data_IF_959366015264
#
_entry.id   IF_959366015264
#
_cell.length_a   1.000
_cell.length_b   1.000
_cell.length_c   1.000
_cell.angle_alpha   90.00
_cell.angle_beta   90.00
_cell.angle_gamma   90.00
#
_symmetry.space_group_name_H-M   'P 1'
#
loop_
_entity.id
_entity.type
_entity.pdbx_description
1 polymer ?
#
# COMPACT_ATOMS: atom_id res chain seq x y z
N UNK A 1 6.16 -7.55 -20.33
CA UNK A 1 5.46 -7.84 -19.29
C UNK A 1 5.07 -6.87 -17.95
N UNK A 2 5.44 -5.78 -17.66
CA UNK A 2 4.71 -4.85 -16.88
C UNK A 2 4.09 -4.05 -17.96
N UNK A 3 4.60 -3.60 -19.15
CA UNK A 3 3.29 -3.34 -20.31
C UNK A 3 2.13 -3.79 -20.76
N UNK A 4 2.29 -5.45 -21.06
CA UNK A 4 1.42 -6.02 -21.39
C UNK A 4 -0.05 -5.97 -19.77
N UNK A 5 0.65 -5.71 -18.74
CA UNK A 5 -0.12 -6.08 -17.60
C UNK A 5 -0.82 -4.87 -17.36
N UNK A 6 -0.74 -3.31 -17.65
CA UNK A 6 -1.00 -2.55 -17.40
C UNK A 6 -1.97 -2.29 -18.85
N UNK A 7 -1.25 -2.66 -20.02
CA UNK A 7 -2.60 -2.44 -21.32
C UNK A 7 -3.86 -3.56 -21.32
N UNK A 8 -2.97 -4.86 -20.07
CA UNK A 8 -4.26 -5.98 -20.68
C UNK A 8 -5.75 -4.95 -19.50
N UNK A 9 -5.44 -3.96 -18.55
CA UNK A 9 -6.23 -3.68 -18.12
C UNK A 9 -6.43 -2.22 -18.30
N UNK A 10 -6.09 -1.59 -18.82
CA UNK A 10 -6.57 -0.75 -19.62
C UNK A 10 -8.02 -0.55 -20.40
N UNK A 11 -7.15 -2.20 -21.52
CA UNK A 11 -8.32 -2.41 -22.67
C UNK A 11 -9.71 -3.28 -21.90
N UNK A 12 -9.34 -3.56 -20.90
CA UNK A 12 -10.84 -3.97 -19.81
C UNK A 12 -11.65 -2.89 -19.39
N UNK A 13 -10.93 -1.86 -19.18
CA UNK A 13 -11.52 -0.51 -18.72
C UNK A 13 -12.36 0.27 -19.98
N UNK A 14 -11.73 -0.17 -21.09
CA UNK A 14 -12.48 0.70 -21.91
C UNK A 14 -13.27 -0.28 -22.42
N UNK A 15 -13.36 -1.62 -22.71
CA UNK A 15 -14.55 -2.10 -22.53
C UNK A 15 -15.50 -2.08 -22.35
N UNK A 16 -15.62 -2.10 -20.62
CA UNK A 16 -16.52 -1.95 -19.32
C UNK A 16 -16.68 -0.57 -19.31
N UNK A 17 -16.68 0.09 -19.90
CA UNK A 17 -16.54 1.93 -19.47
C UNK A 17 -16.06 2.28 -18.64
N UNK A 18 -15.08 1.63 -17.98
CA UNK A 18 -14.92 1.97 -16.37
C UNK A 18 -13.39 3.06 -16.34
N UNK A 19 -13.90 4.14 -15.91
CA UNK A 19 -13.42 5.71 -15.57
C UNK A 19 -12.30 6.17 -15.16
N UNK A 20 -11.89 5.01 -14.38
CA UNK A 20 -11.14 5.34 -13.43
C UNK A 20 -9.75 4.95 -14.04
N UNK A 21 -8.25 4.84 -13.24
CA UNK A 21 -7.06 4.61 -13.44
C UNK A 21 -6.61 3.02 -13.02
N UNK A 22 -6.06 2.53 -13.73
CA UNK A 22 -5.05 1.40 -13.15
C UNK A 22 -4.07 1.94 -12.83
N UNK A 23 -3.32 1.34 -11.61
CA UNK A 23 -2.15 1.59 -11.28
C UNK A 23 -1.35 0.85 -10.39
N UNK A 24 -0.74 -0.10 -11.24
CA UNK A 24 0.22 -1.01 -10.73
C UNK A 24 0.92 -1.23 -10.12
N UNK A 25 1.48 -2.13 -9.04
CA UNK A 25 2.70 -1.40 -8.00
C UNK A 25 3.27 -3.27 -8.14
N UNK A 26 4.58 -2.99 -7.52
CA UNK A 26 5.38 -4.00 -7.49
C UNK A 26 6.07 -4.74 -5.91
N UNK A 27 5.28 -5.47 -5.18
CA UNK A 27 6.44 -5.92 -4.06
C UNK A 27 7.18 -6.45 -3.86
N UNK A 28 8.63 -5.34 -3.53
CA UNK A 28 9.80 -5.76 -4.22
C UNK A 28 10.35 -7.27 -3.00
N UNK A 29 9.22 -7.65 -2.21
CA UNK A 29 9.72 -8.94 -1.52
C UNK A 29 9.86 -10.46 -2.12
N UNK A 30 9.49 -9.94 -3.79
CA UNK A 30 9.42 -10.85 -4.49
C UNK A 30 11.06 -10.87 -5.18
N UNK A 31 11.44 -9.88 -5.30
CA UNK A 31 12.70 -9.69 -5.70
C UNK A 31 13.10 -8.53 -5.31
N UNK A 32 14.12 -8.37 -4.51
CA UNK A 32 14.46 -6.97 -4.15
C UNK A 32 16.30 -6.03 -4.97
N UNK A 33 16.24 -6.74 -6.21
CA UNK A 33 17.30 -6.60 -6.75
C UNK A 33 17.33 -5.41 -7.02
N UNK A 34 18.38 -4.27 -7.29
CA UNK A 34 17.94 -3.39 -7.74
C UNK A 34 17.97 -3.46 -9.47
N UNK A 35 18.98 -4.10 -10.18
CA UNK A 35 18.27 -4.32 -11.11
C UNK A 35 17.14 -4.63 -12.07
N UNK A 36 16.83 -5.43 -11.04
CA UNK A 36 15.54 -6.06 -11.71
C UNK A 36 13.99 -4.85 -10.92
N UNK A 37 14.11 -3.58 -10.05
CA UNK A 37 13.21 -3.49 -9.67
C UNK A 37 13.47 -1.70 -10.60
N UNK A 38 14.86 -1.54 -11.22
CA UNK A 38 14.70 -0.41 -11.89
C UNK A 38 14.32 -0.52 -13.21
N UNK A 39 14.60 -1.58 -14.39
CA UNK A 39 14.13 -2.37 -15.32
C UNK A 39 12.42 -2.10 -15.17
N UNK A 40 12.07 -2.90 -13.95
CA UNK A 40 10.27 -2.71 -13.94
C UNK A 40 9.79 -1.21 -13.81
N UNK A 41 10.54 -0.30 -13.28
CA UNK A 41 10.12 1.09 -12.71
C UNK A 41 10.42 1.85 -14.38
N UNK A 42 10.95 1.26 -14.93
CA UNK A 42 11.71 2.30 -16.09
C UNK A 42 10.15 1.67 -17.28
N UNK A 43 10.16 0.54 -17.62
CA UNK A 43 9.19 0.09 -18.16
C UNK A 43 7.62 0.19 -17.70
N UNK A 44 7.46 0.42 -16.74
CA UNK A 44 6.38 0.83 -15.65
C UNK A 44 6.38 2.45 -16.38
N UNK A 45 7.08 3.46 -16.02
CA UNK A 45 6.97 4.83 -15.16
C UNK A 45 5.48 5.30 -16.58
N UNK A 46 5.79 4.88 -17.90
CA UNK A 46 4.53 5.80 -18.66
C UNK A 46 2.62 5.37 -17.60
N UNK A 47 2.87 4.48 -16.77
CA UNK A 47 1.80 3.83 -16.27
C UNK A 47 1.65 4.39 -14.69
N UNK A 48 2.51 5.18 -14.42
CA UNK A 48 3.50 5.60 -13.07
C UNK A 48 2.87 4.54 -12.01
N UNK A 49 3.87 3.25 -12.54
CA UNK A 49 3.91 2.35 -11.75
C UNK A 49 4.85 2.24 -10.42
N UNK A 50 4.22 1.97 -8.99
CA UNK A 50 4.40 1.78 -8.10
C UNK A 50 5.41 0.77 -7.11
N UNK A 51 5.49 1.22 -6.00
CA UNK A 51 6.13 -0.12 -5.55
C UNK A 51 5.44 -0.81 -4.23
N UNK A 52 5.52 -1.87 -3.84
CA UNK A 52 5.33 -2.12 -2.45
C UNK A 52 6.27 -2.75 -1.39
N UNK A 53 6.40 -2.17 -0.18
CA UNK A 53 7.55 -2.54 1.07
C UNK A 53 6.54 -3.21 1.82
N UNK A 54 6.62 -4.17 2.56
CA UNK A 54 6.60 -4.95 3.60
C UNK A 54 7.43 -4.71 5.05
N UNK A 55 8.43 -3.84 4.47
CA UNK A 55 9.38 -4.52 5.58
C UNK A 55 10.00 -2.44 6.15
N UNK A 56 10.25 -2.27 7.32
CA UNK A 56 11.04 -0.95 6.99
C UNK A 56 12.73 -0.75 6.14
N UNK A 57 13.55 -2.06 6.08
CA UNK A 57 14.02 -1.99 5.33
C UNK A 57 13.77 -1.50 3.77
N UNK A 58 13.12 -2.27 3.63
CA UNK A 58 12.48 -2.64 1.77
C UNK A 58 11.89 -1.12 1.93
N UNK A 59 11.19 -0.34 3.27
CA UNK A 59 10.87 1.04 2.27
C UNK A 59 12.00 2.01 2.10
N UNK A 60 13.18 2.18 3.23
CA UNK A 60 14.55 2.47 2.64
C UNK A 60 14.45 2.23 1.03
N UNK A 61 14.87 1.25 0.60
CA UNK A 61 15.13 0.72 -0.55
C UNK A 61 14.41 1.00 -1.51
N UNK A 62 12.98 1.10 -1.04
CA UNK A 62 11.77 1.76 -2.41
C UNK A 62 12.30 3.28 -2.54
N UNK A 63 12.18 3.90 -1.43
CA UNK A 63 12.62 5.50 -1.49
C UNK A 63 13.52 5.90 -1.90
N UNK A 64 14.98 4.79 -1.82
CA UNK A 64 16.01 4.83 -2.70
C UNK A 64 15.84 4.75 -4.39
N UNK A 65 15.22 4.14 -4.77
CA UNK A 65 15.18 3.97 -5.66
C UNK A 65 13.90 4.88 -6.87
N UNK A 66 12.62 4.95 -6.19
CA UNK A 66 11.43 5.48 -6.65
C UNK A 66 12.05 6.88 -7.21
N UNK A 67 11.80 7.46 -8.40
CA UNK A 67 12.52 8.68 -8.96
C UNK A 67 10.77 9.29 -9.74
N UNK A 68 9.89 8.46 -8.94
CA UNK A 68 8.18 9.17 -9.96
C UNK A 68 7.45 9.47 -8.50
N UNK A 69 7.38 10.82 -8.23
CA UNK A 69 6.42 11.62 -7.46
C UNK A 69 4.87 10.91 -7.46
N UNK A 70 4.46 10.77 -8.30
CA UNK A 70 3.38 10.17 -8.86
C UNK A 70 3.45 8.71 -8.61
N UNK A 71 3.88 8.44 -8.44
CA UNK A 71 3.94 6.56 -8.75
C UNK A 71 3.73 5.89 -6.79
N UNK A 72 2.94 5.39 -6.75
CA UNK A 72 2.43 4.89 -5.29
C UNK A 72 3.89 4.07 -4.65
N UNK A 73 3.70 4.24 -3.46
CA UNK A 73 4.35 3.48 -2.32
C UNK A 73 3.31 2.65 -1.32
N UNK A 74 2.92 1.36 -1.28
CA UNK A 74 2.29 0.54 -0.53
C UNK A 74 3.03 0.35 0.19
N UNK A 75 2.76 0.66 1.55
CA UNK A 75 3.48 0.03 3.15
C UNK A 75 2.62 -0.80 3.71
N UNK A 76 3.37 -2.24 3.76
CA UNK A 76 2.34 -3.39 4.45
C UNK A 76 3.18 -3.91 5.11
N UNK A 77 2.86 -5.12 5.63
CA UNK A 77 3.90 -5.39 7.23
C UNK A 77 3.07 -5.07 8.48
N UNK A 78 4.17 -5.36 9.53
CA UNK A 78 4.18 -4.84 10.60
C UNK A 78 4.70 -3.18 10.69
N UNK A 79 3.99 -2.83 11.55
CA UNK A 79 4.79 -1.03 11.31
C UNK A 79 5.09 -0.70 12.90
N UNK A 80 6.21 -0.52 13.07
CA UNK A 80 6.53 0.12 14.40
C UNK A 80 6.27 1.48 14.47
N UNK A 81 6.89 2.40 15.19
CA UNK A 81 7.13 4.11 15.16
C UNK A 81 7.96 4.48 14.23
N UNK A 82 9.05 3.93 14.04
CA UNK A 82 10.31 4.23 13.32
C UNK A 82 9.66 4.02 11.97
N UNK A 83 9.18 2.75 11.35
CA UNK A 83 8.71 2.65 10.10
C UNK A 83 7.24 3.75 9.78
N UNK A 84 6.48 4.13 10.59
CA UNK A 84 5.31 4.70 10.34
C UNK A 84 6.18 6.17 10.02
N UNK A 85 7.09 6.72 11.23
CA UNK A 85 7.42 8.03 10.69
C UNK A 85 8.39 7.89 9.31
N UNK A 86 8.83 7.24 8.91
CA UNK A 86 9.58 6.98 8.00
C UNK A 86 9.05 7.28 6.74
N UNK A 87 7.77 6.61 6.70
CA UNK A 87 6.77 6.90 5.72
C UNK A 87 6.30 8.28 5.20
N UNK A 88 6.19 8.75 6.79
CA UNK A 88 5.77 10.36 6.56
C UNK A 88 6.31 10.94 6.12
N UNK A 89 7.71 10.89 6.77
CA UNK A 89 8.62 11.66 6.00
C UNK A 89 8.92 11.87 4.91
N UNK A 90 8.80 10.48 3.96
CA UNK A 90 8.97 9.90 2.79
C UNK A 90 7.89 10.95 2.15
N UNK A 91 6.89 10.54 2.50
CA UNK A 91 5.34 11.56 2.04
C UNK A 91 5.35 13.31 2.00
N UNK A 92 6.06 13.71 3.16
CA UNK A 92 6.69 15.52 3.21
C UNK A 92 7.55 15.68 1.81
N UNK A 93 8.16 14.47 1.95
CA UNK A 93 9.46 14.64 0.65
C UNK A 93 8.96 14.86 -0.95
N UNK A 94 7.54 14.44 -1.14
CA UNK A 94 6.74 14.35 -2.25
C UNK A 94 6.20 12.73 -2.68
N UNK A 95 6.83 11.97 -2.35
CA UNK A 95 6.62 10.51 -2.39
C UNK A 95 4.84 10.03 -2.23
N UNK A 96 4.21 9.72 -2.75
CA UNK A 96 3.29 9.14 -2.47
C UNK A 96 2.66 7.58 -1.61
N UNK A 97 2.97 8.16 -0.84
CA UNK A 97 3.02 6.95 0.33
C UNK A 97 1.66 5.98 1.27
N UNK A 98 1.02 4.83 0.99
CA UNK A 98 -0.14 4.83 1.55
C UNK A 98 0.36 3.67 2.59
N UNK A 99 0.08 3.99 3.75
CA UNK A 99 0.25 3.04 5.22
C UNK A 99 -1.24 2.46 5.02
N UNK A 100 -0.97 0.99 4.91
CA UNK A 100 -2.07 -0.10 4.84
C UNK A 100 -1.77 -0.95 6.32
N UNK A 101 -3.26 -0.25 6.90
CA UNK A 101 -3.69 -0.55 8.35
C UNK A 101 -3.60 -2.09 8.40
N UNK A 102 -3.33 -3.15 9.01
CA UNK A 102 -3.17 -4.21 8.98
C UNK A 102 -4.35 -4.75 10.04
N UNK A 103 -3.67 -3.83 11.22
CA UNK A 103 -4.25 -4.46 12.73
C UNK A 103 -4.94 -2.86 13.40
N UNK A 104 -6.20 -3.11 14.16
CA UNK A 104 -6.60 -1.75 14.48
C UNK A 104 -5.53 -0.94 15.59
N UNK A 105 -4.91 -1.75 16.25
CA UNK A 105 -3.56 -1.74 16.89
C UNK A 105 -2.53 -0.37 15.83
N UNK A 106 -2.68 -0.12 14.69
CA UNK A 106 -1.62 0.59 14.24
C UNK A 106 -1.98 2.07 14.03
N UNK A 107 -3.34 2.18 13.93
CA UNK A 107 -4.11 3.65 13.82
C UNK A 107 -3.50 4.17 14.86
N UNK A 108 -4.02 3.97 16.29
CA UNK A 108 -3.39 4.82 16.90
C UNK A 108 -1.83 5.28 17.03
N UNK A 109 -0.98 4.70 16.78
CA UNK A 109 0.18 4.87 16.36
C UNK A 109 0.63 5.88 15.75
N UNK A 110 -0.34 5.60 13.62
CA UNK A 110 0.04 6.20 13.30
C UNK A 110 -1.10 7.85 13.66
N UNK A 111 -1.77 8.10 13.62
CA UNK A 111 -2.24 9.18 14.23
C UNK A 111 -1.34 9.82 15.27
N UNK A 112 -0.71 9.04 16.18
CA UNK A 112 0.58 10.17 17.74
C UNK A 112 1.44 10.33 16.63
N UNK A 113 2.15 9.58 15.48
CA UNK A 113 3.19 9.57 14.29
C UNK A 113 3.04 10.84 13.78
N UNK A 114 1.51 11.30 13.33
CA UNK A 114 1.28 11.81 12.13
C UNK A 114 1.26 13.34 13.06
N UNK A 115 0.24 13.64 14.36
CA UNK A 115 0.62 14.63 14.74
C UNK A 115 2.10 15.41 15.24
N UNK A 116 2.79 14.27 15.75
CA UNK A 116 4.30 14.92 15.87
C UNK A 116 5.02 14.92 14.34
N UNK A 117 5.18 14.50 13.50
CA UNK A 117 5.71 14.56 12.25
C UNK A 117 5.13 16.10 11.73
N UNK A 118 3.47 16.33 11.74
CA UNK A 118 2.97 17.42 11.66
C UNK A 118 2.61 17.01 10.06
N UNK A 119 2.45 15.49 9.46
CA UNK A 119 2.34 15.33 8.58
C UNK A 119 1.14 14.35 8.42
N UNK A 120 0.15 14.75 7.44
CA UNK A 120 -1.29 14.11 7.10
C UNK A 120 -1.03 12.81 6.48
N UNK A 121 -1.24 11.47 7.10
CA UNK A 121 -0.84 10.50 6.21
C UNK A 121 -2.44 10.04 5.31
N UNK A 122 -1.96 9.10 4.48
CA UNK A 122 -2.77 8.36 3.66
C UNK A 122 -2.76 7.12 4.23
N UNK A 123 -3.82 6.86 4.81
CA UNK A 123 -4.48 5.37 5.11
C UNK A 123 -5.32 4.51 3.90
N UNK A 124 -4.51 3.08 4.20
CA UNK A 124 -5.15 2.26 3.22
C UNK A 124 -5.56 1.44 4.91
N UNK A 125 -6.66 0.40 4.61
CA UNK A 125 -7.23 -0.48 5.30
C UNK A 125 -6.89 -1.94 4.75
N UNK A 126 -6.21 -2.81 5.03
CA UNK A 126 -6.47 -4.20 4.99
C UNK A 126 -8.10 -4.81 5.58
N UNK A 127 -8.78 -4.91 4.19
CA UNK A 127 -10.14 -5.64 5.05
C UNK A 127 -9.72 -6.94 5.03
N UNK A 128 -10.41 -7.74 5.96
CA UNK A 128 -10.71 -9.61 5.99
C UNK A 128 -11.69 -10.31 5.36
N UNK A 129 -11.67 -10.91 4.15
CA UNK A 129 -12.66 -11.13 3.47
C UNK A 129 -13.34 -12.65 4.40
N UNK A 130 -14.50 -12.50 4.44
CA UNK A 130 -15.15 -13.48 4.85
C UNK A 130 -15.48 -14.99 3.67
N UNK A 131 -14.98 -14.91 2.14
CA UNK A 131 -14.85 -15.79 1.18
C UNK A 131 -13.49 -16.45 1.09
N UNK A 132 -14.06 -17.97 1.55
CA UNK A 132 -12.89 -18.76 1.19
C UNK A 132 -12.49 -18.78 -0.11
N UNK A 133 -10.96 -18.78 -0.07
CA UNK A 133 -10.18 -19.03 -0.96
C UNK A 133 -10.41 -20.58 -1.75
N UNK A 134 -10.27 -20.38 -3.10
CA UNK A 134 -9.97 -21.66 -3.90
C UNK A 134 -8.36 -21.87 -3.74
N UNK A 135 -8.45 -23.04 -3.81
CA UNK A 135 -6.20 -23.60 -3.97
C UNK A 135 -5.60 -23.29 -3.42
N UNK A 136 -4.42 -23.05 -3.78
CA UNK A 136 -3.22 -22.99 -2.79
C UNK A 136 -2.94 -22.09 -1.70
N UNK A 137 -4.36 -21.02 -1.59
CA UNK A 137 -4.67 -19.73 -0.85
C UNK A 137 -5.83 -20.11 -0.26
N UNK A 138 -6.24 -21.35 0.22
CA UNK A 138 -7.28 -21.27 0.79
C UNK A 138 -7.35 -21.13 2.21
N UNK A 139 -6.01 -21.20 2.93
CA UNK A 139 -5.64 -21.04 4.52
C UNK A 139 -5.23 -19.75 4.52
N UNK A 140 -4.87 -19.01 4.13
CA UNK A 140 -4.62 -17.87 4.02
C UNK A 140 -6.26 -16.62 4.08
N UNK A 141 -7.19 -16.80 3.26
CA UNK A 141 -8.53 -16.94 2.91
C UNK A 141 -9.52 -16.78 4.53
N UNK A 142 -10.77 -16.18 5.00
CA UNK A 142 -10.95 -16.31 5.77
C UNK A 142 -11.19 -15.63 6.71
N UNK A 143 -12.10 -16.36 8.25
CA UNK A 143 -12.08 -15.75 9.56
C UNK A 143 -10.94 -16.21 10.17
N UNK A 144 -9.79 -17.12 9.95
CA UNK A 144 -8.27 -17.51 10.49
C UNK A 144 -7.27 -16.53 9.98
N UNK A 145 -7.27 -15.34 9.27
CA UNK A 145 -6.24 -14.87 8.95
C UNK A 145 -6.02 -14.35 9.73
N UNK A 146 -4.23 -14.02 10.31
CA UNK A 146 -3.84 -13.48 10.87
C UNK A 146 -4.00 -11.63 10.52
N UNK A 147 -4.05 -11.11 9.70
CA UNK A 147 -3.93 -9.51 8.76
C UNK A 147 -5.42 -9.57 8.86
N UNK A 148 -5.80 -8.31 8.70
CA UNK A 148 -6.91 -7.50 8.08
C UNK A 148 -8.08 -7.18 9.46
N UNK A 149 -9.10 -6.48 9.04
CA UNK A 149 -9.91 -5.48 9.84
C UNK A 149 -10.70 -6.85 9.11
N UNK A 150 -11.65 -7.40 10.38
CA UNK A 150 -13.08 -7.55 9.91
C UNK A 150 -14.10 -6.18 10.03
N UNK A 151 -15.17 -6.84 9.37
CA UNK A 151 -16.49 -5.46 9.64
C UNK A 151 -16.23 -4.75 10.69
N UNK A 152 -16.56 -5.35 11.73
CA UNK A 152 -16.69 -4.73 12.79
C UNK A 152 -15.01 -3.77 13.13
N UNK A 153 -14.41 -3.95 12.64
CA UNK A 153 -13.14 -3.58 12.81
C UNK A 153 -12.55 -2.12 11.75
N UNK A 154 -13.35 -2.71 10.81
CA UNK A 154 -13.43 -1.32 9.26
C UNK A 154 -14.17 -0.60 10.32
N UNK A 155 -15.37 -0.65 10.93
CA UNK A 155 -16.53 0.44 11.48
C UNK A 155 -15.98 1.43 12.26
N UNK A 156 -15.07 0.33 13.28
CA UNK A 156 -14.16 0.76 14.47
C UNK A 156 -12.93 1.69 13.79
N UNK A 157 -12.52 1.51 12.97
CA UNK A 157 -11.42 2.36 12.16
C UNK A 157 -11.88 3.73 11.82
N UNK A 158 -12.90 3.40 11.01
CA UNK A 158 -14.35 4.65 10.30
C UNK A 158 -14.10 5.73 11.64
N UNK A 159 -15.04 5.18 12.36
CA UNK A 159 -15.03 5.89 13.64
C UNK A 159 -13.70 6.44 14.55
N UNK A 160 -12.83 5.84 14.46
CA UNK A 160 -11.61 6.31 15.56
C UNK A 160 -11.05 7.78 14.33
N UNK A 161 -10.45 7.33 12.87
CA UNK A 161 -10.40 8.07 11.93
C UNK A 161 -11.20 9.54 11.67
N UNK A 162 -12.18 9.52 11.96
CA UNK A 162 -13.13 10.15 11.96
C UNK A 162 -13.26 11.15 13.65
N UNK A 163 -13.14 10.56 14.37
CA UNK A 163 -12.74 11.23 16.02
C UNK A 163 -11.56 12.34 15.52
N UNK A 164 -10.30 11.49 15.04
CA UNK A 164 -9.14 12.17 14.80
C UNK A 164 -8.95 13.38 14.02
N UNK A 165 -9.94 13.36 13.28
CA UNK A 165 -9.85 14.05 11.95
C UNK A 165 -9.11 14.09 10.80
N UNK A 166 -8.97 12.73 10.82
CA UNK A 166 -7.99 11.80 10.08
C UNK A 166 -8.56 10.91 8.46
N UNK A 167 -10.02 11.68 8.23
CA UNK A 167 -10.84 11.22 6.92
C UNK A 167 -11.24 12.85 6.29
#
# INVERSE_FOLDING_TARGET
>A
RVTELNEAFLRAMGEYGYEATYRGVYPIKVNQERYVVEQLLAAGRPYNFGLEAGSKPELLAVLGMLDNEEALVICNGYKDEEYIETALLGSKLGSRIVLVVEKFSELPLIAEVAERTGVAPTIGIRARLTARGAGHWEASGGDRSKFGLGARGLVQAVEFLRERGLL
#
